data_IF_844838581451
#
_entry.id   IF_844838581451
#
_cell.length_a   1.000
_cell.length_b   1.000
_cell.length_c   1.000
_cell.angle_alpha   90.00
_cell.angle_beta   90.00
_cell.angle_gamma   90.00
#
_symmetry.space_group_name_H-M   'P 1'
#
loop_
_entity.id
_entity.type
_entity.pdbx_description
1 polymer ?
#
# COMPACT_ATOMS: atom_id res chain seq x y z
N UNK A 1 -3.58 31.61 14.22
CA UNK A 1 -4.19 30.98 13.01
C UNK A 1 -3.54 29.70 12.67
N UNK A 2 -4.56 28.80 13.12
CA UNK A 2 -4.33 27.26 12.99
C UNK A 2 -5.11 26.52 12.42
N UNK A 3 -4.23 26.26 11.17
CA UNK A 3 -4.44 25.40 9.59
C UNK A 3 -3.18 24.39 9.59
N UNK A 4 -2.46 23.89 10.84
CA UNK A 4 -1.57 22.69 10.97
C UNK A 4 -2.50 21.87 9.82
N UNK A 5 -3.21 21.85 9.03
CA UNK A 5 -3.27 20.71 8.25
C UNK A 5 -2.79 19.67 7.73
N UNK A 6 -2.15 18.22 8.15
CA UNK A 6 -1.62 17.58 7.26
C UNK A 6 -2.09 16.82 6.37
N UNK A 7 -1.45 17.40 5.05
CA UNK A 7 -1.85 16.86 3.68
C UNK A 7 -1.26 16.11 3.38
N UNK A 8 -1.83 14.74 2.42
CA UNK A 8 -1.44 13.66 2.05
C UNK A 8 -1.60 14.15 0.40
N UNK A 9 -0.45 14.23 -0.63
CA UNK A 9 -0.49 14.30 -1.91
C UNK A 9 -0.19 13.71 -2.85
N UNK A 10 -0.93 13.32 -3.89
CA UNK A 10 -0.80 11.84 -4.34
C UNK A 10 -0.55 12.03 -6.24
N UNK A 11 0.63 11.92 -6.54
CA UNK A 11 0.63 12.07 -8.36
C UNK A 11 0.65 10.83 -8.86
N UNK A 12 -0.03 10.82 -10.03
CA UNK A 12 -0.78 9.62 -10.77
C UNK A 12 -2.13 9.02 -9.52
N UNK A 13 -3.18 9.40 -9.34
CA UNK A 13 -4.55 8.97 -8.69
C UNK A 13 -4.80 8.13 -9.56
N UNK A 14 -5.19 8.01 -10.67
CA UNK A 14 -5.29 6.57 -11.72
C UNK A 14 -3.76 6.29 -12.35
N UNK A 15 -3.77 4.93 -11.86
CA UNK A 15 -1.89 4.71 -12.73
C UNK A 15 -2.72 2.83 -12.77
N UNK A 16 -1.49 2.57 -13.79
CA UNK A 16 -1.44 0.59 -13.50
C UNK A 16 -0.57 0.49 -12.58
N UNK A 17 -0.71 -0.81 -12.15
CA UNK A 17 0.26 -1.92 -10.97
C UNK A 17 1.83 -1.22 -11.57
N UNK A 18 1.94 -1.11 -12.33
CA UNK A 18 3.66 -0.93 -12.82
C UNK A 18 3.89 -0.24 -13.13
N UNK A 19 2.84 1.17 -12.87
CA UNK A 19 3.08 2.41 -13.09
C UNK A 19 3.32 3.13 -12.22
N UNK A 20 4.59 4.12 -11.80
CA UNK A 20 5.05 4.48 -10.16
C UNK A 20 3.57 5.43 -9.94
N UNK A 21 3.33 5.84 -8.59
CA UNK A 21 2.73 6.83 -7.77
C UNK A 21 3.89 7.27 -6.47
N UNK A 22 4.03 8.31 -7.06
CA UNK A 22 4.56 9.84 -6.08
C UNK A 22 3.68 9.98 -4.87
N UNK A 23 3.89 9.82 -3.57
CA UNK A 23 2.95 9.91 -2.60
C UNK A 23 4.27 11.07 -1.68
N UNK A 24 3.62 12.26 -1.36
CA UNK A 24 4.44 13.46 -0.39
C UNK A 24 3.28 13.75 0.74
N UNK A 25 3.48 14.13 1.72
CA UNK A 25 3.06 14.28 3.04
C UNK A 25 3.64 15.43 3.61
N UNK A 26 2.99 16.51 3.76
CA UNK A 26 3.08 18.17 4.26
C UNK A 26 2.60 18.11 5.50
N UNK A 27 2.80 19.26 6.37
CA UNK A 27 2.39 20.17 7.43
C UNK A 27 2.84 18.89 8.63
N UNK A 28 3.39 18.27 8.21
CA UNK A 28 4.11 17.90 9.83
C UNK A 28 4.89 18.51 11.00
N UNK A 29 5.20 18.69 12.08
CA UNK A 29 6.44 19.09 12.99
C UNK A 29 7.65 18.88 12.17
N UNK A 30 8.47 19.17 12.15
CA UNK A 30 9.48 19.17 11.80
C UNK A 30 10.19 18.27 12.81
N UNK A 31 11.32 17.01 12.27
CA UNK A 31 11.47 15.88 12.60
C UNK A 31 10.34 15.08 13.59
N UNK A 32 9.16 15.32 13.04
CA UNK A 32 7.86 13.94 13.36
C UNK A 32 8.49 13.12 12.94
N UNK A 33 7.71 12.02 13.75
CA UNK A 33 7.68 10.31 13.41
C UNK A 33 6.09 10.65 12.91
N UNK A 34 6.23 10.19 11.78
CA UNK A 34 5.11 9.71 11.24
C UNK A 34 4.50 8.35 10.80
N UNK A 35 3.92 7.85 10.57
CA UNK A 35 3.50 6.28 10.10
C UNK A 35 2.53 6.32 8.68
N UNK A 36 2.84 6.09 7.77
CA UNK A 36 1.82 5.79 6.38
C UNK A 36 1.48 4.62 6.32
N UNK A 37 0.11 4.18 6.12
CA UNK A 37 -0.74 2.71 6.07
C UNK A 37 -1.36 2.83 5.03
N UNK A 38 -1.19 2.41 3.83
CA UNK A 38 -2.15 1.57 2.89
C UNK A 38 -2.31 0.14 3.37
N UNK A 39 -4.03 0.61 2.75
CA UNK A 39 -5.20 -0.46 2.92
C UNK A 39 -5.67 -0.89 1.64
N UNK A 40 -6.07 -2.53 1.41
CA UNK A 40 -6.36 -2.91 0.12
C UNK A 40 -8.06 -3.80 0.22
N UNK A 41 -8.90 -4.21 -0.24
CA UNK A 41 -9.31 -5.48 -0.22
C UNK A 41 -9.18 -6.00 -1.56
N UNK A 42 -9.16 -5.21 -2.82
CA UNK A 42 -8.96 -5.88 -3.92
C UNK A 42 -7.38 -5.44 -4.43
N UNK A 43 -6.28 -6.42 -4.22
CA UNK A 43 -5.06 -5.91 -4.24
C UNK A 43 -4.54 -7.68 -5.08
N UNK A 44 -3.84 -7.83 -5.89
CA UNK A 44 -3.23 -8.33 -6.94
C UNK A 44 -1.96 -8.36 -6.08
N UNK A 45 -1.07 -9.93 -5.77
CA UNK A 45 -0.11 -10.23 -5.50
C UNK A 45 0.13 -11.56 -5.90
N UNK A 46 1.43 -11.56 -7.13
CA UNK A 46 1.67 -12.47 -7.79
C UNK A 46 2.27 -13.64 -6.97
N UNK A 47 2.82 -13.64 -5.77
CA UNK A 47 3.59 -14.02 -5.06
C UNK A 47 2.48 -15.04 -3.84
N UNK A 48 1.58 -14.00 -3.85
CA UNK A 48 0.15 -14.81 -2.62
C UNK A 48 -0.42 -16.07 -3.74
N UNK A 49 -0.69 -17.21 -3.12
CA UNK A 49 -1.70 -18.68 -3.35
C UNK A 49 -2.90 -17.87 -3.36
N UNK A 50 -3.36 -17.63 -4.69
CA UNK A 50 -4.78 -17.45 -5.13
C UNK A 50 -5.56 -18.34 -4.78
N UNK A 51 -5.47 -19.38 -4.57
CA UNK A 51 -6.45 -20.41 -3.73
C UNK A 51 -6.90 -20.55 -2.15
N UNK A 52 -5.45 -19.80 -1.77
CA UNK A 52 -5.80 -19.25 -0.06
C UNK A 52 -6.13 -17.81 0.15
N UNK A 53 -5.91 -17.20 -0.95
CA UNK A 53 -6.77 -15.70 -0.55
C UNK A 53 -8.19 -15.41 -1.07
N UNK A 54 -8.94 -15.28 0.08
CA UNK A 54 -10.24 -15.10 -0.64
C UNK A 54 -10.34 -13.86 -1.59
N UNK A 55 -11.53 -13.81 -2.19
CA UNK A 55 -11.94 -12.27 -2.53
C UNK A 55 -12.51 -11.55 -1.55
N UNK A 56 -12.10 -10.08 -1.48
CA UNK A 56 -11.95 -9.44 -0.36
C UNK A 56 -11.47 -9.18 0.51
N UNK A 57 -10.08 -10.31 0.36
CA UNK A 57 -9.09 -10.15 1.66
C UNK A 57 -8.67 -8.72 1.88
N UNK A 58 -8.23 -8.46 3.13
CA UNK A 58 -7.72 -7.27 3.47
C UNK A 58 -6.23 -7.49 3.44
N UNK A 59 -5.67 -6.52 2.77
CA UNK A 59 -3.80 -6.21 2.40
C UNK A 59 -3.61 -4.88 3.18
N UNK A 60 -2.65 -5.30 4.07
CA UNK A 60 -2.18 -3.74 4.53
C UNK A 60 -0.68 -3.75 4.09
N UNK A 61 -0.06 -2.68 4.15
CA UNK A 61 1.33 -2.21 4.50
C UNK A 61 1.47 -1.13 5.33
N UNK A 62 2.87 -0.82 6.03
CA UNK A 62 2.78 0.28 6.51
C UNK A 62 4.72 0.75 6.08
N UNK A 63 4.73 2.09 6.42
CA UNK A 63 6.08 2.38 6.93
C UNK A 63 6.14 3.50 7.63
N UNK A 64 7.16 3.71 8.43
CA UNK A 64 7.29 5.33 9.43
C UNK A 64 8.52 5.76 8.94
N UNK A 65 8.22 6.98 8.94
CA UNK A 65 9.08 8.17 8.71
C UNK A 65 9.56 9.00 9.67
N UNK A 66 10.33 9.83 9.64
CA UNK A 66 10.98 11.35 10.03
C UNK A 66 10.81 12.60 9.10
N UNK A 67 9.94 13.35 9.61
CA UNK A 67 9.51 14.57 8.87
C UNK A 67 10.95 15.51 8.53
N UNK A 68 11.49 15.15 7.51
CA UNK A 68 12.47 16.74 7.47
C UNK A 68 12.55 17.95 7.69
N UNK A 69 13.42 18.90 7.74
CA UNK A 69 13.44 20.39 8.29
C UNK A 69 12.33 20.97 8.07
N UNK A 70 11.37 21.25 7.16
CA UNK A 70 10.65 22.00 6.52
C UNK A 70 8.71 20.69 6.92
N UNK A 71 8.80 19.66 7.74
CA UNK A 71 7.44 19.03 8.34
C UNK A 71 7.10 18.30 6.93
N UNK A 72 8.03 17.74 5.85
CA UNK A 72 7.48 17.06 4.85
C UNK A 72 8.08 15.69 4.98
N UNK A 73 7.68 14.47 4.23
CA UNK A 73 8.23 13.08 4.00
C UNK A 73 7.54 13.02 2.78
N UNK A 74 8.77 12.90 1.61
CA UNK A 74 8.74 12.39 0.35
C UNK A 74 8.88 11.10 0.02
N UNK A 75 7.91 10.24 -0.22
CA UNK A 75 8.49 8.24 -0.38
C UNK A 75 9.01 8.44 -1.83
N UNK A 76 9.27 8.82 -2.76
CA UNK A 76 10.68 8.68 -3.20
C UNK A 76 11.96 8.85 -3.04
N UNK A 77 12.21 9.49 -1.96
CA UNK A 77 13.48 10.15 -1.13
C UNK A 77 13.47 9.56 0.17
N UNK A 78 12.83 9.55 0.63
CA UNK A 78 12.63 8.57 2.49
C UNK A 78 12.94 7.91 2.65
N UNK A 79 13.63 7.30 3.14
CA UNK A 79 14.29 5.56 3.83
C UNK A 79 12.80 5.51 5.26
N UNK A 80 12.35 4.51 5.20
CA UNK A 80 11.51 4.17 6.24
C UNK A 80 12.82 3.87 7.94
N UNK A 81 12.02 4.02 8.72
CA UNK A 81 12.70 3.88 9.76
C UNK A 81 12.47 2.52 10.56
N UNK A 82 11.01 2.40 10.39
CA UNK A 82 10.37 0.54 10.37
C UNK A 82 9.32 0.91 9.37
N UNK A 83 8.48 -0.35 9.64
CA UNK A 83 7.55 -0.82 8.75
C UNK A 83 7.65 -2.06 7.61
N UNK A 84 6.49 -2.41 6.69
CA UNK A 84 7.11 -3.89 5.86
C UNK A 84 7.87 -3.28 4.77
N UNK A 85 8.77 -2.51 4.75
CA UNK A 85 9.87 -2.40 3.79
C UNK A 85 10.78 -1.69 4.74
N UNK A 86 12.15 -1.78 3.59
CA UNK A 86 13.42 -0.91 4.79
C UNK A 86 14.03 0.18 4.09
N UNK A 87 14.20 0.23 2.36
CA UNK A 87 14.69 0.56 1.69
C UNK A 87 13.93 1.85 0.62
N UNK A 88 15.25 3.07 0.23
CA UNK A 88 14.54 3.84 -0.23
C UNK A 88 13.28 3.36 -1.63
N UNK A 89 12.41 3.40 -1.60
CA UNK A 89 10.95 2.73 -2.37
C UNK A 89 9.99 3.32 -2.27
N UNK A 90 9.43 4.62 -3.43
CA UNK A 90 7.97 4.98 -4.06
C UNK A 90 6.93 3.95 -3.57
N UNK A 91 7.25 2.86 -4.40
CA UNK A 91 6.25 1.60 -4.29
C UNK A 91 6.34 0.85 -3.50
N UNK A 92 7.40 1.49 -2.51
CA UNK A 92 7.63 0.34 -1.17
C UNK A 92 6.19 0.00 -0.20
N UNK A 93 5.61 0.62 -0.23
CA UNK A 93 3.89 0.39 -0.03
C UNK A 93 3.29 -0.47 -0.67
N UNK A 94 3.25 -0.20 -1.76
CA UNK A 94 2.22 -1.18 -2.44
C UNK A 94 3.30 -2.62 -2.68
N UNK A 95 4.65 -2.68 -2.79
CA UNK A 95 5.11 -3.94 -2.81
C UNK A 95 5.27 -4.77 -1.67
N UNK A 96 5.43 -4.29 -0.74
CA UNK A 96 5.47 -4.94 0.30
C UNK A 96 3.77 -5.13 1.28
N UNK A 97 2.73 -4.88 0.70
CA UNK A 97 1.50 -5.23 0.53
C UNK A 97 1.48 -6.93 1.39
N UNK A 98 1.07 -7.31 2.65
CA UNK A 98 0.78 -8.72 2.95
C UNK A 98 -1.03 -8.47 3.28
N UNK A 99 -1.54 -10.10 3.53
CA UNK A 99 -2.98 -10.27 4.21
C UNK A 99 -2.61 -10.03 5.45
N UNK A 100 -3.44 -9.89 5.82
CA UNK A 100 -3.18 -9.05 7.51
C UNK A 100 -4.31 -9.89 8.15
N UNK A 101 -4.86 -10.83 7.83
CA UNK A 101 -5.87 -11.86 8.53
C UNK A 101 -6.44 -13.19 7.24
N UNK A 102 -5.89 -14.06 6.95
CA UNK A 102 -5.63 -15.51 6.38
C UNK A 102 -7.56 -16.16 7.22
N UNK A 103 -8.41 -15.49 6.67
CA UNK A 103 -9.83 -16.24 6.74
C UNK A 103 -9.31 -17.50 6.04
N UNK A 104 -10.12 -18.53 7.38
CA UNK A 104 -9.84 -19.52 6.02
C UNK A 104 -11.00 -19.75 5.02
N UNK A 105 -10.81 -19.65 4.08
CA UNK A 105 -11.43 -19.44 2.56
C UNK A 105 -12.58 -20.68 2.56
N UNK A 106 -13.38 -20.34 2.61
CA UNK A 106 -14.50 -21.70 2.00
C UNK A 106 -13.79 -22.36 0.67
N UNK A 107 -13.53 -23.89 0.39
CA UNK A 107 -13.43 -24.26 -0.78
C UNK A 107 -13.76 -23.63 -1.93
N UNK A 108 -13.47 -23.55 -3.06
CA UNK A 108 -14.23 -23.01 -3.96
C UNK A 108 -14.73 -23.83 -5.18
N UNK A 109 -16.05 -23.99 -4.83
CA UNK A 109 -17.19 -25.06 -5.39
C UNK A 109 -17.39 -24.78 -6.76
N UNK A 110 -17.20 -23.36 -7.50
CA UNK A 110 -17.99 -22.90 -8.49
C UNK A 110 -16.49 -22.04 -9.37
N UNK A 111 -16.30 -22.05 -10.79
CA UNK A 111 -15.74 -21.18 -11.29
C UNK A 111 -15.76 -20.06 -11.65
N UNK A 112 -17.10 -19.59 -11.10
CA UNK A 112 -17.35 -18.18 -11.18
C UNK A 112 -17.05 -17.60 -9.71
N UNK A 113 -16.82 -17.86 -8.67
CA UNK A 113 -16.33 -17.92 -7.59
C UNK A 113 -14.90 -16.97 -7.94
N UNK A 114 -14.26 -17.95 -8.39
CA UNK A 114 -12.89 -16.98 -9.03
C UNK A 114 -13.03 -15.27 -9.00
N UNK A 115 -11.62 -14.51 -9.04
CA UNK A 115 -11.46 -13.23 -9.08
C UNK A 115 -11.96 -13.02 -10.54
N UNK A 116 -11.96 -11.92 -10.99
CA UNK A 116 -12.28 -11.37 -12.82
C UNK A 116 -10.54 -10.93 -13.00
N UNK A 117 -10.26 -10.52 -12.63
CA UNK A 117 -8.12 -10.49 -12.24
C UNK A 117 -7.80 -11.70 -12.47
N UNK A 118 -8.43 -13.17 -12.41
CA UNK A 118 -7.72 -14.58 -12.49
C UNK A 118 -8.82 -14.82 -13.98
N UNK A 119 -9.98 -14.30 -14.73
CA UNK A 119 -10.41 -15.08 -15.65
C UNK A 119 -9.97 -13.96 -16.89
N UNK A 120 -9.00 -13.15 -16.76
CA UNK A 120 -8.56 -12.25 -18.19
C UNK A 120 -7.38 -13.08 -18.43
N UNK A 121 -6.38 -13.99 -17.45
CA UNK A 121 -5.53 -14.65 -17.93
C UNK A 121 -5.52 -16.33 -17.76
N UNK A 122 -6.86 -16.28 -18.05
CA UNK A 122 -7.20 -18.15 -18.58
C UNK A 122 -7.29 -18.45 -19.96
N UNK A 123 -6.80 -17.50 -20.65
CA UNK A 123 -7.02 -17.84 -22.01
C UNK A 123 -5.26 -17.85 -22.84
#
# INVERSE_FOLDING_TARGET
MDNDSCVINIISEISKVDEPVSIKISGLLKKEKVTVRIVSNDYYCINASVIKVPKNTLWDAHATFIADEYGNVDLENAVPIDGTYKTCNKMGLFYSMKVKETRRGKLIQKLSDISENIQLYAR
#
